data_IF_072699494837
#
_entry.id   IF_072699494837
#
_cell.length_a   1.000
_cell.length_b   1.000
_cell.length_c   1.000
_cell.angle_alpha   90.00
_cell.angle_beta   90.00
_cell.angle_gamma   90.00
#
_symmetry.space_group_name_H-M   'P 1'
#
loop_
_entity.id
_entity.type
_entity.pdbx_description
1 polymer ?
#
# COMPACT_ATOMS: atom_id res chain seq x y z
N UNK A 1 7.21 15.64 -3.97
CA UNK A 1 6.75 14.62 -2.97
C UNK A 1 5.23 14.39 -2.68
N UNK A 2 4.29 13.88 -2.63
CA UNK A 2 3.22 13.45 -2.31
C UNK A 2 2.83 12.62 -1.10
N UNK A 3 2.04 12.51 -0.29
CA UNK A 3 1.61 11.89 0.59
C UNK A 3 0.11 11.11 0.49
N UNK A 4 0.45 9.78 -0.18
CA UNK A 4 -0.74 8.94 -0.61
C UNK A 4 -0.78 7.86 0.51
N UNK A 5 -2.11 7.56 0.44
CA UNK A 5 -2.91 6.35 1.70
C UNK A 5 -2.93 5.20 0.81
N UNK A 6 -2.18 3.72 0.82
CA UNK A 6 -2.83 2.68 -0.12
C UNK A 6 -3.21 1.91 1.07
N UNK A 7 -4.16 1.59 0.64
CA UNK A 7 -5.05 0.50 1.13
C UNK A 7 -4.67 -0.88 1.01
N UNK A 8 -3.86 -1.65 1.89
CA UNK A 8 -3.18 -3.09 1.42
C UNK A 8 -4.13 -4.16 2.17
N UNK A 9 -4.61 -5.17 1.20
CA UNK A 9 -5.15 -6.73 1.40
C UNK A 9 -4.09 -7.61 1.12
N UNK A 10 -3.75 -8.68 2.06
CA UNK A 10 -3.41 -9.60 2.43
C UNK A 10 -3.48 -10.61 1.19
N UNK A 11 -2.81 -11.07 0.73
CA UNK A 11 -2.83 -12.11 -0.67
C UNK A 11 -1.84 -13.41 -0.17
N UNK A 12 -0.86 -13.23 0.45
CA UNK A 12 -0.79 -14.32 1.29
C UNK A 12 -1.09 -14.74 2.49
N UNK A 13 -1.80 -15.99 2.39
CA UNK A 13 -2.42 -15.92 3.65
C UNK A 13 -1.59 -15.80 5.25
N UNK A 14 -0.13 -16.58 5.05
CA UNK A 14 1.25 -16.27 6.26
C UNK A 14 1.62 -14.82 6.35
N UNK A 15 1.59 -13.52 5.48
CA UNK A 15 2.54 -12.26 5.42
C UNK A 15 1.87 -12.05 6.63
N UNK A 16 1.40 -11.64 7.56
CA UNK A 16 1.04 -10.85 8.77
C UNK A 16 0.12 -11.20 9.25
N UNK A 17 -0.18 -10.53 10.34
CA UNK A 17 -1.47 -10.47 11.78
C UNK A 17 -2.59 -10.10 11.00
N UNK A 18 -2.69 -9.06 10.45
CA UNK A 18 -4.03 -8.30 9.67
C UNK A 18 -4.26 -8.71 8.36
N UNK A 19 -5.75 -9.00 7.98
CA UNK A 19 -5.89 -9.33 6.98
C UNK A 19 -5.99 -8.09 5.56
N UNK A 20 -6.00 -7.01 6.16
CA UNK A 20 -5.87 -5.41 5.50
C UNK A 20 -5.88 -4.46 6.21
N UNK A 21 -4.92 -3.16 5.68
CA UNK A 21 -4.87 -2.67 6.62
C UNK A 21 -4.39 -1.24 5.32
N UNK A 22 -4.22 -0.01 6.01
CA UNK A 22 -3.93 1.53 4.82
C UNK A 22 -2.58 1.97 5.69
N UNK A 23 -1.79 2.44 4.94
CA UNK A 23 -0.77 2.85 5.29
C UNK A 23 -0.34 4.15 4.54
N UNK A 24 0.33 4.80 5.21
CA UNK A 24 0.69 5.99 4.37
C UNK A 24 2.19 6.24 3.93
N UNK A 25 2.36 6.50 2.43
CA UNK A 25 3.82 6.29 2.03
C UNK A 25 4.26 7.99 1.00
N UNK A 26 5.00 8.26 0.79
CA UNK A 26 5.38 9.58 0.34
C UNK A 26 6.00 9.00 -1.23
N UNK A 27 5.55 9.43 -2.55
CA UNK A 27 5.68 9.22 -3.47
C UNK A 27 5.82 10.55 -4.91
N UNK A 28 6.29 10.32 -5.66
CA UNK A 28 5.54 10.90 -6.84
C UNK A 28 4.18 11.11 -7.82
N UNK A 29 4.19 9.54 -7.77
CA UNK A 29 2.92 8.95 -8.63
C UNK A 29 1.67 8.34 -7.21
N UNK A 30 0.60 8.19 -8.03
CA UNK A 30 0.01 7.29 -7.37
C UNK A 30 0.37 5.33 -7.87
N UNK A 31 0.90 5.48 -8.91
CA UNK A 31 1.85 4.17 -9.03
C UNK A 31 2.96 3.59 -8.23
N UNK A 32 3.83 4.98 -8.12
CA UNK A 32 4.81 5.04 -7.24
C UNK A 32 4.63 4.44 -5.68
N UNK A 33 3.43 4.69 -4.87
CA UNK A 33 3.04 4.78 -4.06
C UNK A 33 2.57 3.57 -3.46
N UNK A 34 1.81 2.96 -5.15
CA UNK A 34 1.86 1.29 -4.66
C UNK A 34 2.80 0.44 -5.05
N UNK A 35 3.45 0.37 -5.77
CA UNK A 35 4.58 -0.46 -6.00
C UNK A 35 5.37 -0.23 -4.41
N UNK A 36 5.81 1.26 -3.73
CA UNK A 36 6.50 1.66 -2.87
C UNK A 36 5.70 0.62 -1.76
N UNK A 37 4.25 0.67 -1.42
CA UNK A 37 3.64 -0.14 -0.65
C UNK A 37 3.25 -1.35 -0.93
N UNK A 38 3.79 -1.71 -2.12
CA UNK A 38 3.42 -3.38 -1.93
C UNK A 38 5.28 -4.03 -1.34
N UNK A 39 6.05 -3.27 -2.04
CA UNK A 39 7.52 -3.49 -1.67
C UNK A 39 7.96 -3.46 -0.19
N UNK A 40 7.24 -2.53 0.48
CA UNK A 40 7.08 -2.70 2.09
C UNK A 40 6.99 -4.02 3.07
N UNK A 41 5.39 -4.36 2.22
CA UNK A 41 4.98 -5.57 2.95
C UNK A 41 4.81 -6.83 2.05
N UNK A 42 5.63 -7.59 1.91
CA UNK A 42 5.37 -8.36 1.21
C UNK A 42 4.49 -9.31 1.42
N UNK A 43 3.70 -9.96 0.30
CA UNK A 43 3.04 -10.65 0.83
C UNK A 43 0.76 -10.06 0.64
N UNK A 44 1.56 -8.83 0.34
CA UNK A 44 0.49 -7.80 1.00
C UNK A 44 0.03 -7.03 -0.98
N UNK A 45 -1.26 -7.52 -1.32
CA UNK A 45 -1.31 -6.00 -2.73
C UNK A 45 -2.06 -5.07 -2.40
N UNK A 46 -2.37 -3.91 -3.04
CA UNK A 46 -3.37 -2.58 -2.90
C UNK A 46 -4.42 -3.15 -3.96
N UNK A 47 -5.51 -3.13 -3.01
CA UNK A 47 -6.79 -3.71 -3.35
C UNK A 47 -7.19 -2.61 -4.61
N UNK A 48 -7.11 -1.09 -3.57
CA UNK A 48 -7.41 0.10 -4.67
C UNK A 48 -6.16 0.77 -5.16
N UNK A 49 -6.13 2.09 -5.98
CA UNK A 49 -5.35 2.74 -6.16
C UNK A 49 -5.04 3.57 -4.89
N UNK A 50 -3.47 3.92 -4.43
CA UNK A 50 -3.59 4.67 -3.92
C UNK A 50 -3.99 6.20 -3.33
N UNK A 51 -4.72 6.46 -2.86
CA UNK A 51 -5.22 8.04 -2.97
C UNK A 51 -4.41 9.43 -2.38
N UNK A 52 -4.19 10.20 -2.84
CA UNK A 52 -3.68 11.79 -2.36
C UNK A 52 -3.99 12.14 -1.26
N UNK A 53 -3.54 12.14 0.07
CA UNK A 53 -3.90 12.70 1.43
C UNK A 53 -4.14 14.05 1.41
N UNK A 54 -3.11 14.75 0.76
CA UNK A 54 -3.22 16.05 0.54
C UNK A 54 -2.01 16.08 -0.04
#
# INVERSE_FOLDING_TARGET
MKTYSAFLQRVTPNAGPRANFTITVQAVSSEMARITAEAQYPGYKCANGPVQVR
#
